data_IF_579054796682
#
_entry.id   IF_579054796682
#
_cell.length_a   1.000
_cell.length_b   1.000
_cell.length_c   1.000
_cell.angle_alpha   90.00
_cell.angle_beta   90.00
_cell.angle_gamma   90.00
#
_symmetry.space_group_name_H-M   'P 1'
#
loop_
_entity.id
_entity.type
_entity.pdbx_description
1 polymer ?
#
# COMPACT_ATOMS: atom_id res chain seq x y z
N UNK A 1 8.72 -32.00 22.92
CA UNK A 1 8.64 -30.43 23.05
C UNK A 1 9.11 -30.13 21.62
N UNK A 2 8.63 -30.37 19.92
CA UNK A 2 9.70 -29.58 19.10
C UNK A 2 8.69 -29.11 18.43
N UNK A 3 8.72 -27.91 18.61
CA UNK A 3 7.81 -26.21 17.81
C UNK A 3 8.74 -26.18 16.32
N UNK A 4 8.14 -26.68 15.44
CA UNK A 4 8.76 -26.02 14.01
C UNK A 4 9.03 -25.16 13.87
N UNK A 5 9.78 -24.35 13.70
CA UNK A 5 10.59 -22.62 13.41
C UNK A 5 9.94 -22.96 11.67
N UNK A 6 9.06 -22.26 11.24
CA UNK A 6 8.59 -21.81 10.44
C UNK A 6 9.70 -21.01 9.50
N UNK A 7 10.88 -21.29 8.77
CA UNK A 7 11.57 -20.66 7.27
C UNK A 7 10.33 -19.59 6.81
N UNK A 8 10.33 -18.81 6.89
CA UNK A 8 9.74 -17.95 5.96
C UNK A 8 10.75 -17.75 4.71
N UNK A 9 10.14 -18.76 3.76
CA UNK A 9 10.88 -19.25 2.57
C UNK A 9 10.87 -17.42 1.90
N UNK A 10 12.47 -16.85 1.97
CA UNK A 10 12.39 -15.30 1.35
C UNK A 10 11.90 -15.72 -0.06
N UNK A 11 10.95 -15.20 -0.43
CA UNK A 11 10.58 -14.51 -1.96
C UNK A 11 11.26 -13.91 -2.56
N UNK A 12 12.55 -14.25 -3.40
CA UNK A 12 12.96 -13.21 -4.14
C UNK A 12 12.51 -11.71 -4.86
N UNK A 13 12.77 -10.54 -4.49
CA UNK A 13 11.77 -9.66 -5.49
C UNK A 13 11.77 -9.86 -6.70
N UNK A 14 10.62 -9.54 -7.08
CA UNK A 14 9.95 -9.84 -8.51
C UNK A 14 10.27 -8.93 -9.40
N UNK A 15 11.28 -9.50 -10.51
CA UNK A 15 12.02 -9.37 -11.69
C UNK A 15 10.71 -8.02 -12.60
N UNK A 16 11.58 -6.63 -12.89
CA UNK A 16 11.00 -6.01 -13.83
C UNK A 16 10.07 -6.59 -14.66
N UNK A 17 10.05 -7.81 -15.47
CA UNK A 17 9.37 -8.56 -16.34
C UNK A 17 8.02 -9.07 -15.87
N UNK A 18 8.04 -9.23 -14.61
CA UNK A 18 7.43 -10.23 -13.78
C UNK A 18 6.36 -8.85 -13.40
N UNK A 19 6.93 -7.37 -12.82
CA UNK A 19 6.21 -6.19 -12.44
C UNK A 19 5.59 -5.66 -13.88
N UNK A 20 6.27 -5.75 -14.90
CA UNK A 20 5.05 -5.22 -16.61
C UNK A 20 4.11 -5.86 -16.27
N UNK A 21 4.70 -7.56 -16.08
CA UNK A 21 3.13 -8.33 -16.70
C UNK A 21 2.09 -8.18 -16.04
N UNK A 22 2.33 -7.24 -14.64
CA UNK A 22 1.37 -7.34 -13.48
C UNK A 22 0.72 -6.20 -13.91
N UNK A 23 1.51 -5.07 -14.28
CA UNK A 23 0.79 -3.84 -15.05
C UNK A 23 -0.19 -3.96 -16.04
N UNK A 24 0.00 -5.26 -16.96
CA UNK A 24 -0.83 -5.19 -18.10
C UNK A 24 -1.94 -6.12 -17.89
N UNK A 25 -2.04 -7.32 -16.78
CA UNK A 25 -2.95 -7.64 -16.40
C UNK A 25 -4.05 -6.78 -15.61
N UNK A 26 -3.65 -5.71 -15.05
CA UNK A 26 -4.28 -4.62 -13.87
C UNK A 26 -5.09 -3.28 -15.20
N UNK A 27 -3.57 -3.08 -16.43
CA UNK A 27 -4.65 -2.51 -17.62
C UNK A 27 -5.77 -3.09 -18.09
N UNK A 28 -5.60 -4.49 -18.26
CA UNK A 28 -6.66 -5.20 -19.09
C UNK A 28 -8.10 -5.30 -18.43
N UNK A 29 -8.01 -4.99 -16.76
CA UNK A 29 -8.52 -5.17 -15.51
C UNK A 29 -9.40 -3.67 -15.37
N UNK A 30 -8.79 -2.51 -15.05
CA UNK A 30 -9.11 -0.95 -15.06
C UNK A 30 -9.86 -1.12 -16.49
N UNK A 31 -9.48 -1.56 -17.59
CA UNK A 31 -10.46 -1.40 -18.95
C UNK A 31 -11.71 -2.46 -18.62
N UNK A 32 -11.60 -3.36 -18.17
CA UNK A 32 -12.92 -4.70 -17.78
C UNK A 32 -13.96 -3.82 -16.92
N UNK A 33 -13.49 -3.25 -16.07
CA UNK A 33 -13.93 -2.81 -14.95
C UNK A 33 -15.15 -1.01 -15.65
N UNK A 34 -14.13 -0.63 -16.16
CA UNK A 34 -14.56 0.58 -16.66
C UNK A 34 -16.04 0.17 -18.16
N UNK A 35 -15.78 -0.96 -18.71
CA UNK A 35 -16.93 -1.52 -19.57
C UNK A 35 -18.33 -1.70 -18.62
N UNK A 36 -17.79 -2.67 -17.74
CA UNK A 36 -18.99 -3.17 -16.55
C UNK A 36 -19.74 -2.03 -16.11
N UNK A 37 -18.97 -1.03 -15.46
CA UNK A 37 -19.43 0.28 -14.97
C UNK A 37 -20.24 0.90 -15.83
N UNK A 38 -20.26 1.25 -17.28
CA UNK A 38 -20.83 1.57 -18.28
C UNK A 38 -22.53 0.88 -18.55
N UNK A 39 -22.23 -0.53 -18.19
CA UNK A 39 -23.18 -1.49 -18.33
C UNK A 39 -24.10 -1.19 -17.17
N UNK A 40 -23.51 -0.85 -15.93
CA UNK A 40 -24.30 -0.50 -14.18
C UNK A 40 -24.47 0.54 -14.79
N UNK A 41 -24.36 1.83 -15.48
CA UNK A 41 -24.86 3.58 -15.00
C UNK A 41 -26.34 3.06 -16.52
N UNK A 42 -25.86 1.95 -18.00
CA UNK A 42 -27.30 2.11 -18.58
C UNK A 42 -28.16 1.19 -17.76
N UNK A 43 -27.90 0.20 -16.97
CA UNK A 43 -28.99 -0.67 -15.72
C UNK A 43 -29.74 0.36 -14.81
N UNK A 44 -28.91 1.49 -14.74
CA UNK A 44 -29.64 2.04 -13.17
C UNK A 44 -30.63 3.11 -14.46
N UNK A 45 -29.93 3.66 -15.30
CA UNK A 45 -30.97 4.60 -16.01
C UNK A 45 -32.33 3.93 -16.73
N UNK A 46 -32.05 2.80 -17.02
CA UNK A 46 -33.38 1.18 -17.41
C UNK A 46 -34.25 1.17 -16.26
N UNK A 47 -33.47 1.08 -14.65
CA UNK A 47 -34.35 0.85 -13.62
C UNK A 47 -35.10 2.29 -13.22
N UNK A 48 -34.44 3.84 -13.53
CA UNK A 48 -34.74 4.79 -13.02
C UNK A 48 -36.18 5.06 -14.54
N UNK A 49 -36.44 4.69 -15.76
CA UNK A 49 -37.38 4.56 -16.47
C UNK A 49 -38.18 4.05 -16.22
N UNK A 50 -38.27 2.80 -15.60
CA UNK A 50 -39.03 1.91 -15.10
C UNK A 50 -40.02 2.57 -14.24
N UNK A 51 -40.07 3.38 -13.40
CA UNK A 51 -40.66 4.06 -11.88
C UNK A 51 -40.67 2.76 -10.81
N UNK A 52 -39.75 1.60 -11.12
CA UNK A 52 -39.87 0.68 -10.11
C UNK A 52 -38.53 0.94 -9.29
N UNK A 53 -39.43 1.73 -7.92
CA UNK A 53 -38.04 1.97 -6.85
C UNK A 53 -37.03 0.95 -6.31
N UNK A 54 -37.73 -0.27 -6.25
CA UNK A 54 -36.69 -1.71 -5.68
C UNK A 54 -35.39 -1.89 -6.88
N UNK A 55 -36.24 -1.79 -7.99
CA UNK A 55 -34.98 -2.01 -9.13
C UNK A 55 -33.78 -0.68 -9.09
N UNK A 56 -34.18 0.53 -9.17
CA UNK A 56 -33.49 1.61 -8.65
C UNK A 56 -32.38 1.53 -7.40
N UNK A 57 -32.91 0.95 -6.26
CA UNK A 57 -32.31 0.61 -4.93
C UNK A 57 -31.10 -0.47 -5.53
N UNK A 58 -31.49 -1.37 -5.97
CA UNK A 58 -31.20 -2.78 -6.38
C UNK A 58 -29.97 -2.21 -7.58
N UNK A 59 -30.03 -1.48 -8.13
CA UNK A 59 -29.41 -1.22 -9.44
C UNK A 59 -28.16 -0.08 -9.12
N UNK A 60 -28.95 0.86 -7.62
CA UNK A 60 -27.75 1.71 -7.52
C UNK A 60 -26.98 0.88 -6.23
N UNK A 61 -26.69 -0.13 -5.84
CA UNK A 61 -26.22 -0.64 -4.88
C UNK A 61 -25.06 -1.43 -5.45
N UNK A 62 -25.65 -2.28 -6.48
CA UNK A 62 -24.58 -2.88 -7.55
C UNK A 62 -23.52 -1.54 -8.12
N UNK A 63 -23.83 -0.36 -8.57
CA UNK A 63 -23.08 0.85 -8.99
C UNK A 63 -22.39 1.38 -7.50
N UNK A 64 -22.69 1.23 -6.85
CA UNK A 64 -21.68 1.51 -5.85
C UNK A 64 -20.74 0.26 -5.08
N UNK A 65 -21.20 -1.07 -5.31
CA UNK A 65 -20.35 -1.99 -4.95
C UNK A 65 -19.36 -1.80 -6.04
N UNK A 66 -19.30 -1.65 -7.50
CA UNK A 66 -18.91 -1.37 -8.94
C UNK A 66 -17.41 -0.14 -8.08
N UNK A 67 -18.33 0.76 -8.41
CA UNK A 67 -17.18 2.06 -8.10
C UNK A 67 -16.64 1.54 -7.22
N UNK A 68 -16.16 0.84 -6.29
CA UNK A 68 -15.54 0.25 -5.15
C UNK A 68 -14.27 -0.78 -5.34
N UNK A 69 -14.72 -1.40 -6.30
CA UNK A 69 -13.69 -2.11 -6.94
C UNK A 69 -12.90 -1.84 -8.16
N UNK A 70 -13.92 -1.11 -8.92
CA UNK A 70 -12.89 -0.44 -9.72
C UNK A 70 -12.04 0.60 -9.64
N UNK A 71 -12.03 1.71 -8.09
CA UNK A 71 -11.05 2.36 -7.50
C UNK A 71 -10.02 1.01 -6.74
N UNK A 72 -10.32 -0.11 -6.49
CA UNK A 72 -9.33 -0.87 -5.60
C UNK A 72 -8.12 -0.90 -7.25
N UNK A 73 -8.88 -1.51 -8.62
CA UNK A 73 -7.94 -2.27 -9.63
C UNK A 73 -7.60 -0.70 -10.31
N UNK A 74 -7.22 0.44 -9.93
CA UNK A 74 -7.18 2.00 -10.17
C UNK A 74 -6.09 1.98 -9.82
N UNK A 75 -6.23 1.81 -8.31
CA UNK A 75 -5.17 1.79 -7.35
C UNK A 75 -3.99 1.08 -6.94
N UNK A 76 -4.25 -0.13 -7.65
CA UNK A 76 -3.29 -1.19 -7.70
C UNK A 76 -2.72 -1.01 -9.26
N UNK A 77 -3.63 -0.95 -10.31
CA UNK A 77 -2.64 -0.19 -11.68
C UNK A 77 -1.20 0.80 -11.23
N UNK A 78 -1.85 1.99 -10.25
CA UNK A 78 -0.83 2.74 -10.27
C UNK A 78 0.18 2.66 -9.01
N UNK A 79 0.48 1.93 -8.33
CA UNK A 79 1.19 1.12 -7.37
C UNK A 79 2.33 0.04 -8.29
N UNK A 80 1.26 -0.59 -9.33
CA UNK A 80 2.33 -1.44 -10.08
C UNK A 80 3.41 -1.03 -11.32
N UNK A 81 2.35 0.45 -11.71
CA UNK A 81 3.08 1.41 -12.65
C UNK A 81 4.54 1.85 -11.49
N UNK A 82 4.06 2.61 -9.92
CA UNK A 82 5.43 3.00 -9.40
C UNK A 82 6.65 2.06 -9.02
N UNK A 83 6.04 0.87 -9.52
CA UNK A 83 7.09 -0.43 -8.45
C UNK A 83 7.76 -0.77 -10.04
N UNK A 84 7.32 -0.89 -10.88
CA UNK A 84 8.04 -0.98 -12.42
C UNK A 84 9.22 -0.18 -12.52
N UNK A 85 8.44 1.67 -12.62
CA UNK A 85 9.43 2.77 -11.83
C UNK A 85 10.40 2.58 -11.41
N UNK A 86 10.32 2.36 -10.41
CA UNK A 86 11.17 2.38 -8.75
C UNK A 86 12.60 0.85 -9.11
N UNK A 87 11.87 -0.07 -9.63
CA UNK A 87 12.65 -1.32 -10.41
C UNK A 87 13.65 -0.84 -11.45
N UNK A 88 13.26 -0.40 -12.32
CA UNK A 88 14.31 -0.08 -13.82
C UNK A 88 15.17 1.08 -13.20
N UNK A 89 14.70 2.39 -12.54
CA UNK A 89 15.53 3.06 -11.96
C UNK A 89 16.76 2.32 -10.88
N UNK A 90 16.11 1.68 -10.19
CA UNK A 90 17.07 0.46 -9.24
C UNK A 90 18.19 -0.24 -10.07
N UNK A 91 17.59 -0.84 -11.22
CA UNK A 91 18.24 -1.68 -12.02
C UNK A 91 19.86 -0.47 -13.11
N UNK A 92 19.24 0.71 -13.23
CA UNK A 92 20.08 1.69 -13.79
C UNK A 92 20.59 2.73 -13.03
N UNK A 93 20.86 2.57 -11.52
CA UNK A 93 21.18 3.10 -10.59
C UNK A 93 23.15 3.46 -10.73
N UNK A 94 23.70 2.39 -11.31
CA UNK A 94 25.53 2.53 -11.52
C UNK A 94 25.43 3.50 -12.85
N UNK A 95 24.57 3.28 -14.11
CA UNK A 95 24.88 4.04 -14.91
C UNK A 95 24.41 5.51 -14.91
N UNK A 96 23.34 5.83 -14.20
CA UNK A 96 23.32 7.40 -13.79
C UNK A 96 24.19 7.94 -12.37
N UNK A 97 24.96 7.38 -11.91
CA UNK A 97 26.20 8.15 -10.98
C UNK A 97 27.17 7.82 -12.06
N UNK A 98 27.40 7.20 -13.31
CA UNK A 98 28.56 7.17 -13.75
C UNK A 98 28.01 8.59 -14.69
N UNK A 99 26.80 9.18 -15.18
CA UNK A 99 26.61 10.70 -15.97
C UNK A 99 26.41 11.43 -14.75
N UNK A 100 25.83 11.34 -13.27
CA UNK A 100 26.44 12.88 -12.26
C UNK A 100 27.66 12.46 -12.18
N UNK A 101 28.86 12.17 -12.34
CA UNK A 101 29.97 12.33 -12.25
C UNK A 101 30.54 13.34 -13.61
N UNK A 102 29.98 12.23 -14.38
CA UNK A 102 30.73 13.15 -15.67
C UNK A 102 30.10 14.48 -16.14
N UNK A 103 28.59 14.66 -15.57
CA UNK A 103 28.30 16.08 -15.78
C UNK A 103 29.05 16.84 -15.03
N UNK A 104 29.27 16.35 -13.60
CA UNK A 104 30.14 16.95 -12.76
C UNK A 104 31.54 17.44 -13.46
N UNK A 105 32.00 16.78 -14.32
CA UNK A 105 33.11 16.80 -14.46
C UNK A 105 33.34 17.79 -16.04
N UNK A 106 32.04 17.76 -17.01
CA UNK A 106 32.35 18.48 -18.25
C UNK A 106 31.46 19.71 -18.12
N UNK A 107 30.24 20.08 -17.53
CA UNK A 107 29.17 20.80 -17.27
C UNK A 107 28.20 20.80 -18.09
N UNK A 108 28.29 19.84 -19.41
CA UNK A 108 27.34 19.80 -20.51
C UNK A 108 25.95 19.03 -20.04
N UNK A 109 25.43 20.13 -19.48
CA UNK A 109 24.25 20.20 -19.19
C UNK A 109 23.16 18.95 -19.90
N UNK A 110 22.75 19.75 -21.16
CA UNK A 110 21.69 18.77 -21.85
C UNK A 110 21.73 18.00 -22.35
N UNK A 111 23.05 17.04 -22.81
CA UNK A 111 23.29 15.69 -23.07
C UNK A 111 23.13 14.96 -22.18
N UNK A 112 23.96 15.04 -20.79
CA UNK A 112 23.37 14.40 -19.66
C UNK A 112 22.53 14.39 -19.07
N UNK A 113 21.26 15.23 -19.11
CA UNK A 113 20.00 15.14 -18.32
C UNK A 113 18.87 14.67 -19.53
N UNK A 114 20.00 14.06 -21.07
CA UNK A 114 18.89 13.42 -21.83
C UNK A 114 19.01 11.94 -21.94
N UNK A 115 20.21 11.46 -21.29
CA UNK A 115 20.89 10.64 -20.91
C UNK A 115 20.57 9.68 -19.23
N UNK A 116 20.42 10.66 -18.43
CA UNK A 116 19.23 10.63 -17.18
C UNK A 116 17.56 9.82 -17.81
N UNK A 117 16.86 11.05 -18.22
CA UNK A 117 16.03 10.29 -18.83
C UNK A 117 15.74 9.56 -19.50
N UNK A 118 16.67 8.96 -20.24
CA UNK A 118 16.72 7.72 -21.75
C UNK A 118 16.83 6.65 -20.26
N UNK A 119 17.44 7.31 -19.55
CA UNK A 119 17.62 5.41 -17.70
C UNK A 119 16.32 5.66 -17.07
N UNK A 120 15.42 6.60 -17.27
CA UNK A 120 13.84 6.86 -16.82
C UNK A 120 14.11 7.51 -15.69
N UNK A 121 15.15 8.95 -15.89
CA UNK A 121 14.59 9.45 -14.68
C UNK A 121 13.37 10.50 -15.17
N UNK A 122 13.27 10.93 -14.30
CA UNK A 122 11.51 12.27 -15.16
C UNK A 122 11.77 13.75 -14.57
N UNK A 123 13.08 13.81 -13.61
CA UNK A 123 13.88 15.12 -13.49
C UNK A 123 14.83 15.21 -13.04
N UNK A 124 15.93 16.59 -13.27
CA UNK A 124 16.93 16.40 -12.89
C UNK A 124 17.67 17.97 -12.08
N UNK A 125 17.87 18.03 -10.85
CA UNK A 125 18.52 19.24 -10.55
C UNK A 125 19.70 19.65 -10.10
N UNK A 126 19.97 20.84 -10.66
CA UNK A 126 21.20 20.77 -10.56
C UNK A 126 21.52 21.85 -9.11
N UNK A 127 22.58 21.93 -8.23
CA UNK A 127 22.50 22.68 -6.91
C UNK A 127 23.71 22.64 -6.82
N UNK A 128 24.41 23.92 -5.57
CA UNK A 128 25.62 24.32 -5.36
C UNK A 128 25.57 23.21 -3.96
N UNK A 129 26.92 22.51 -3.78
CA UNK A 129 26.89 22.01 -2.19
C UNK A 129 27.68 23.10 -1.47
N UNK A 130 27.88 23.12 -0.09
CA UNK A 130 28.47 23.75 0.88
C UNK A 130 30.30 24.39 0.66
N UNK A 131 30.79 23.44 -0.46
CA UNK A 131 31.87 23.41 -0.93
C UNK A 131 32.24 23.75 -2.34
N UNK A 132 30.98 24.86 -2.79
CA UNK A 132 30.87 24.94 -4.04
C UNK A 132 30.93 24.61 -4.94
N UNK A 133 30.85 23.30 -5.13
CA UNK A 133 30.89 21.89 -6.35
C UNK A 133 29.57 22.01 -6.75
N UNK A 134 29.72 21.77 -7.61
CA UNK A 134 28.51 20.93 -8.27
C UNK A 134 27.69 20.21 -8.26
N UNK A 135 26.78 20.04 -6.92
CA UNK A 135 25.84 18.76 -6.73
C UNK A 135 24.49 18.33 -8.34
N UNK A 136 24.33 17.01 -8.18
CA UNK A 136 23.62 16.71 -9.36
C UNK A 136 22.96 15.92 -8.70
N UNK A 137 21.57 15.94 -9.03
CA UNK A 137 20.31 14.64 -8.38
C UNK A 137 19.44 14.78 -9.69
N UNK A 138 19.01 13.51 -9.71
CA UNK A 138 17.55 12.72 -10.52
C UNK A 138 16.89 12.12 -9.93
N UNK A 139 15.77 11.93 -10.09
CA UNK A 139 14.34 11.11 -10.04
C UNK A 139 13.49 10.84 -10.69
N UNK A 140 12.38 9.94 -10.34
CA UNK A 140 11.46 9.48 -11.53
C UNK A 140 10.54 8.60 -10.69
N UNK A 141 9.15 8.65 -10.56
CA UNK A 141 8.25 7.96 -10.35
C UNK A 141 8.35 8.64 -8.67
N UNK A 142 7.01 8.48 -8.62
CA UNK A 142 6.72 8.53 -7.14
C UNK A 142 7.31 7.00 -6.24
N UNK A 143 8.83 7.17 -5.74
CA UNK A 143 9.16 6.65 -5.28
C UNK A 143 9.22 7.48 -3.69
N UNK A 144 8.39 6.97 -3.53
CA UNK A 144 7.76 7.51 -2.29
C UNK A 144 8.90 6.17 -0.90
N UNK A 145 10.30 6.50 -0.63
CA UNK A 145 11.00 5.99 -0.07
C UNK A 145 10.40 4.66 1.22
N UNK A 146 10.40 3.73 -0.14
CA UNK A 146 9.41 2.53 0.94
C UNK A 146 9.99 2.63 2.08
N UNK A 147 8.69 3.08 2.78
CA UNK A 147 8.11 3.42 4.54
C UNK A 147 9.46 2.54 5.15
N UNK A 148 10.58 2.90 5.83
CA UNK A 148 11.61 2.32 6.69
C UNK A 148 10.45 1.19 7.07
N UNK A 149 10.82 -0.61 7.31
CA UNK A 149 9.82 -1.07 7.81
C UNK A 149 9.61 -0.37 9.25
N UNK A 150 8.03 -0.17 9.67
CA UNK A 150 7.88 0.89 10.55
C UNK A 150 8.70 -0.39 11.68
N UNK A 151 9.07 0.27 13.06
CA UNK A 151 9.92 0.20 13.75
C UNK A 151 8.73 -0.66 14.45
N UNK A 152 7.52 -0.43 14.52
CA UNK A 152 6.16 -0.55 14.53
C UNK A 152 5.54 -1.69 13.83
N UNK A 153 6.16 -2.39 13.71
CA UNK A 153 6.01 -3.44 12.63
C UNK A 153 4.92 -3.86 12.80
N UNK A 154 3.07 -3.41 12.79
CA UNK A 154 1.89 -3.73 12.83
C UNK A 154 1.52 -4.39 11.69
N UNK A 155 2.02 -5.87 11.33
CA UNK A 155 1.39 -6.11 10.43
C UNK A 155 -0.39 -6.46 10.81
N UNK A 156 -1.25 -6.57 10.08
CA UNK A 156 -2.72 -6.62 9.92
C UNK A 156 -2.86 -7.51 11.19
N UNK A 157 -2.76 -7.21 12.13
CA UNK A 157 -3.07 -8.67 13.20
C UNK A 157 -1.71 -8.57 14.62
N UNK A 158 -0.73 -8.15 14.54
CA UNK A 158 0.15 -8.51 15.04
C UNK A 158 0.57 -7.44 16.01
N UNK A 159 -0.30 -6.43 16.66
CA UNK A 159 0.20 -5.58 17.67
C UNK A 159 0.92 -6.56 18.91
N UNK A 160 1.89 -6.39 19.21
CA UNK A 160 2.45 -7.41 20.25
C UNK A 160 2.33 -6.48 21.58
N UNK A 161 1.46 -6.92 23.00
CA UNK A 161 1.35 -6.79 24.34
C UNK A 161 2.14 -7.06 25.00
N UNK A 162 2.89 -6.85 25.78
CA UNK A 162 3.91 -7.22 27.32
C UNK A 162 2.96 -7.40 28.48
N UNK A 163 2.40 -8.67 28.75
CA UNK A 163 1.63 -8.40 30.60
C UNK A 163 2.78 -9.54 31.14
N UNK A 164 2.99 -9.02 32.40
CA UNK A 164 4.02 -9.86 33.49
C UNK A 164 4.79 -10.67 32.43
N UNK A 165 5.38 -10.66 31.68
CA UNK A 165 6.59 -11.13 31.20
C UNK A 165 6.29 -12.01 30.02
N UNK A 166 4.86 -12.33 29.67
CA UNK A 166 4.72 -13.01 28.80
C UNK A 166 4.00 -12.09 27.43
N UNK A 167 4.25 -11.94 26.20
CA UNK A 167 3.62 -11.33 25.17
C UNK A 167 2.43 -11.88 24.63
N UNK A 168 1.69 -11.03 23.93
CA UNK A 168 0.09 -11.08 23.05
C UNK A 168 -0.02 -10.58 21.86
N UNK A 169 -0.62 -11.26 21.48
CA UNK A 169 -1.56 -10.73 20.33
C UNK A 169 -2.55 -9.99 20.85
N UNK A 170 -3.16 -8.97 19.42
CA UNK A 170 -4.21 -7.91 20.30
C UNK A 170 -5.30 -8.68 20.22
N UNK A 171 -5.19 -10.17 19.30
CA UNK A 171 -6.58 -11.01 19.87
C UNK A 171 -6.26 -11.80 21.22
N UNK A 172 -5.13 -12.48 21.03
CA UNK A 172 -4.88 -13.31 22.49
C UNK A 172 -5.13 -12.26 23.76
N UNK A 173 -4.52 -11.10 23.99
CA UNK A 173 -4.61 -10.20 24.95
C UNK A 173 -6.59 -9.89 25.16
N UNK A 174 -7.20 -9.43 24.39
CA UNK A 174 -8.55 -9.81 24.31
C UNK A 174 -9.22 -10.84 24.76
N UNK A 175 -8.32 -12.10 24.40
CA UNK A 175 -9.42 -13.36 24.59
C UNK A 175 -8.63 -13.95 26.24
N UNK A 176 -7.88 -13.54 26.73
CA UNK A 176 -6.98 -14.05 28.11
C UNK A 176 -8.22 -12.99 28.83
N UNK A 177 -8.31 -11.59 28.67
CA UNK A 177 -8.82 -10.49 29.60
C UNK A 177 -10.67 -10.21 28.85
N UNK A 178 -10.72 -10.96 28.56
CA UNK A 178 -12.50 -10.63 28.59
C UNK A 178 -13.49 -10.02 29.38
N UNK A 179 -13.43 -10.22 30.37
CA UNK A 179 -13.75 -9.74 31.77
C UNK A 179 -13.77 -8.01 31.59
N UNK A 180 -12.80 -7.93 31.19
CA UNK A 180 -12.56 -6.38 31.18
C UNK A 180 -12.87 -5.55 29.96
N UNK A 181 -13.52 -6.25 29.39
CA UNK A 181 -14.25 -5.47 27.89
C UNK A 181 -15.79 -4.97 28.30
N UNK A 182 -16.58 -4.21 28.27
CA UNK A 182 -17.61 -3.11 28.25
C UNK A 182 -19.13 -4.72 27.49
N UNK A 183 -19.67 -4.90 28.46
CA UNK A 183 -20.92 -5.33 27.41
C UNK A 183 -21.21 -5.30 25.75
N UNK A 184 -21.37 -4.35 25.43
CA UNK A 184 -21.15 -3.61 24.07
C UNK A 184 -19.84 -3.80 23.22
N UNK A 185 -18.56 -3.93 23.74
CA UNK A 185 -17.87 -4.28 23.20
C UNK A 185 -17.63 -5.78 23.26
N UNK A 186 -17.76 -6.58 23.73
CA UNK A 186 -17.87 -8.25 24.19
C UNK A 186 -18.70 -8.51 23.05
N UNK A 187 -19.85 -8.20 23.04
CA UNK A 187 -21.24 -8.16 21.96
C UNK A 187 -20.61 -7.92 20.38
N UNK A 188 -19.88 -7.19 20.19
CA UNK A 188 -18.86 -7.27 19.00
C UNK A 188 -17.79 -8.09 18.97
N UNK A 189 -17.31 -7.94 19.77
CA UNK A 189 -16.19 -9.23 19.84
C UNK A 189 -16.66 -10.92 19.66
N UNK A 190 -17.96 -11.29 20.43
CA UNK A 190 -18.47 -12.67 20.28
C UNK A 190 -19.32 -12.64 18.96
N UNK A 191 -19.66 -11.68 18.28
CA UNK A 191 -20.12 -11.72 17.21
C UNK A 191 -19.24 -11.53 15.55
N UNK A 192 -18.07 -11.58 15.99
CA UNK A 192 -17.15 -11.40 15.09
C UNK A 192 -17.19 -10.12 14.34
N UNK A 193 -17.94 -9.03 14.43
CA UNK A 193 -18.23 -7.63 13.73
C UNK A 193 -17.05 -6.70 14.21
N UNK A 194 -15.88 -7.14 13.85
CA UNK A 194 -14.21 -6.38 13.94
C UNK A 194 -14.08 -4.88 13.11
N UNK A 195 -15.38 -4.52 11.96
CA UNK A 195 -16.02 -3.02 12.05
C UNK A 195 -16.56 -2.33 12.78
N UNK A 196 -17.09 -2.96 13.91
CA UNK A 196 -17.99 -1.82 14.85
C UNK A 196 -16.79 -1.13 16.22
N UNK A 197 -15.45 -1.98 16.05
CA UNK A 197 -14.34 -1.72 16.84
C UNK A 197 -12.86 -1.90 16.11
N UNK A 198 -12.10 -1.78 16.97
CA UNK A 198 -10.77 -1.36 16.71
C UNK A 198 -9.91 -2.76 17.89
N UNK A 199 -9.64 -3.80 17.27
CA UNK A 199 -8.66 -4.63 18.48
C UNK A 199 -7.39 -3.93 19.01
N UNK A 200 -7.37 -3.15 18.17
CA UNK A 200 -5.91 -3.01 18.54
C UNK A 200 -6.43 -1.53 19.82
N UNK A 201 -7.05 -0.40 19.59
CA UNK A 201 -7.09 -0.01 20.80
C UNK A 201 -8.10 -0.34 22.03
N UNK A 202 -8.88 -1.42 21.88
CA UNK A 202 -9.24 -2.23 23.33
C UNK A 202 -8.17 -3.00 23.77
N UNK A 203 -6.89 -3.66 22.68
CA UNK A 203 -6.23 -4.34 23.29
C UNK A 203 -5.46 -3.32 24.31
N UNK A 204 -4.81 -1.97 23.77
CA UNK A 204 -4.40 -1.18 24.21
C UNK A 204 -4.98 -0.26 25.67
N UNK A 205 -5.64 -0.33 25.77
CA UNK A 205 -6.77 0.21 27.14
C UNK A 205 -6.58 -0.78 27.82
N UNK A 206 -6.48 -2.26 27.51
CA UNK A 206 -6.40 -3.60 28.14
C UNK A 206 -5.12 -3.68 28.47
N UNK A 207 -4.34 -3.53 28.01
CA UNK A 207 -2.93 -3.49 28.59
C UNK A 207 -2.36 -2.21 29.27
N UNK A 208 -2.62 -0.90 28.42
CA UNK A 208 -2.79 0.15 29.64
C UNK A 208 -3.46 -0.27 31.01
N UNK A 209 -4.81 -0.92 31.22
CA UNK A 209 -5.28 -1.24 32.71
C UNK A 209 -4.07 -1.72 33.65
N UNK A 210 -3.65 -3.19 32.89
CA UNK A 210 -2.72 -4.29 33.17
C UNK A 210 -1.44 -3.62 34.11
N UNK A 211 -0.66 -2.81 33.36
CA UNK A 211 0.32 -2.22 33.18
C UNK A 211 0.71 -0.67 33.91
N UNK A 212 -0.36 0.04 34.27
CA UNK A 212 -0.69 1.66 34.63
C UNK A 212 -0.39 0.84 36.41
N UNK A 213 -0.24 -0.03 36.80
CA UNK A 213 0.17 -0.17 38.32
C UNK A 213 -1.12 0.45 39.32
N UNK A 214 -2.05 -0.62 39.29
CA UNK A 214 -3.30 -0.24 40.14
C UNK A 214 -2.71 -1.72 41.49
#
# INVERSE_FOLDING_TARGET
>A
MNKMTQEATEKAPPTVAELEGKVQRLTNQVSADAQAMQKIDDAVAYAIKSGDVAQVLEATDARTSAIKDSGKSATQLKTAQSAVNSAKLAANAGKRADIHDAMRADKSVAGHANALFTLGAEWVKLAVDSDGKLEVNSGGGEIKKARAPSSNGGSRGTASWEVDGQSFTSRELIDAHQDMLTDKVREHFDSGNFRAFSMTREAERIHGLLTSGN
#
